data_IF_683996417925
#
_entry.id   IF_683996417925
#
_cell.length_a   1.000
_cell.length_b   1.000
_cell.length_c   1.000
_cell.angle_alpha   90.00
_cell.angle_beta   90.00
_cell.angle_gamma   90.00
#
_symmetry.space_group_name_H-M   'P 1'
#
loop_
_entity.id
_entity.type
_entity.pdbx_description
1 polymer ?
#
# COMPACT_ATOMS: atom_id res chain seq x y z
N UNK A 1 -5.71 34.22 14.65
CA UNK A 1 -6.14 32.94 14.60
C UNK A 1 -4.39 32.56 16.04
N UNK A 2 -5.33 32.57 17.09
CA UNK A 2 -4.15 32.02 18.38
C UNK A 2 -3.80 30.68 17.78
N UNK A 3 -2.20 30.59 18.05
CA UNK A 3 -2.28 28.98 18.12
C UNK A 3 -3.16 27.93 19.07
N UNK A 4 -3.26 29.00 20.26
CA UNK A 4 -4.25 27.73 20.98
C UNK A 4 -5.47 27.42 20.19
N UNK A 5 -6.32 28.31 18.74
CA UNK A 5 -7.33 28.11 18.52
C UNK A 5 -7.13 25.88 17.51
N UNK A 6 -6.25 26.23 17.31
CA UNK A 6 -5.57 24.87 16.15
C UNK A 6 -5.57 23.51 17.54
N UNK A 7 -4.73 23.74 18.70
CA UNK A 7 -4.70 22.85 19.78
C UNK A 7 -6.40 21.96 20.28
N UNK A 8 -7.54 22.61 20.19
CA UNK A 8 -8.66 21.90 20.33
C UNK A 8 -9.54 21.39 19.05
N UNK A 9 -8.83 21.73 18.01
CA UNK A 9 -9.25 20.92 16.59
C UNK A 9 -8.64 19.80 16.67
N UNK A 10 -9.14 18.90 17.48
CA UNK A 10 -8.47 17.33 17.95
C UNK A 10 -7.88 16.42 16.59
N UNK A 11 -7.06 16.90 15.99
CA UNK A 11 -6.31 15.96 15.22
C UNK A 11 -5.43 15.75 15.90
N UNK A 12 -5.41 15.21 16.96
CA UNK A 12 -4.29 14.28 17.51
C UNK A 12 -3.57 13.57 16.14
N UNK A 13 -2.79 13.91 15.93
CA UNK A 13 -2.34 12.92 15.09
C UNK A 13 -1.78 11.08 15.75
N UNK A 14 -2.73 10.56 14.84
CA UNK A 14 -2.62 9.23 15.14
C UNK A 14 -0.96 8.93 14.91
N UNK A 15 -0.28 8.69 16.02
CA UNK A 15 0.83 8.11 15.30
C UNK A 15 0.58 6.89 14.72
N UNK A 16 0.47 7.18 13.18
CA UNK A 16 -0.74 6.28 12.44
C UNK A 16 0.65 4.90 12.65
N UNK A 17 0.48 3.92 13.13
CA UNK A 17 0.47 2.78 13.49
C UNK A 17 1.50 2.55 12.26
N UNK A 18 2.58 2.66 12.10
CA UNK A 18 2.72 2.01 10.38
C UNK A 18 2.54 0.81 10.52
N UNK A 19 1.24 1.13 9.78
CA UNK A 19 0.82 -0.54 9.39
C UNK A 19 1.78 -1.25 8.83
N UNK A 20 1.98 -2.17 9.23
CA UNK A 20 3.38 -3.16 8.63
C UNK A 20 2.94 -3.41 7.16
N UNK A 21 3.69 -2.41 6.25
CA UNK A 21 3.26 -2.37 5.07
C UNK A 21 3.91 -3.72 4.68
N UNK A 22 3.05 -4.76 3.95
CA UNK A 22 3.34 -6.03 3.49
C UNK A 22 4.50 -5.74 2.50
N UNK A 23 5.86 -5.44 2.47
CA UNK A 23 6.62 -5.39 1.70
C UNK A 23 6.80 -6.70 0.76
N UNK A 24 6.10 -7.92 1.40
CA UNK A 24 6.29 -8.90 0.18
C UNK A 24 5.11 -9.04 -0.58
N UNK A 25 4.21 -8.72 -0.44
CA UNK A 25 2.75 -8.56 -1.11
C UNK A 25 3.09 -7.10 -2.00
N UNK A 26 3.69 -6.15 -1.72
CA UNK A 26 4.32 -5.12 -2.42
C UNK A 26 4.83 -5.27 -4.07
N UNK A 27 5.95 -6.12 -3.47
CA UNK A 27 6.59 -6.65 -4.17
C UNK A 27 6.33 -7.85 -5.41
N UNK A 28 5.69 -8.63 -5.01
CA UNK A 28 4.58 -9.58 -5.57
C UNK A 28 3.87 -8.66 -6.68
N UNK A 29 3.17 -7.52 -6.17
CA UNK A 29 2.79 -7.29 -6.95
C UNK A 29 3.05 -5.76 -8.49
N UNK A 30 4.18 -5.79 -7.87
CA UNK A 30 5.11 -5.01 -9.09
C UNK A 30 5.59 -5.84 -9.93
N UNK A 31 5.91 -7.17 -9.07
CA UNK A 31 6.77 -8.38 -10.09
C UNK A 31 5.57 -8.73 -11.33
N UNK A 32 4.26 -8.83 -10.46
CA UNK A 32 3.01 -9.34 -11.45
C UNK A 32 2.70 -8.37 -12.68
N UNK A 33 2.81 -6.94 -11.95
CA UNK A 33 2.21 -6.02 -12.91
C UNK A 33 3.97 -5.87 -13.98
N UNK A 34 4.80 -6.26 -13.98
CA UNK A 34 6.08 -6.26 -15.17
C UNK A 34 5.62 -7.70 -16.02
N UNK A 35 5.11 -8.48 -15.66
CA UNK A 35 4.81 -9.69 -16.07
C UNK A 35 3.52 -9.18 -17.49
N UNK A 36 2.38 -8.58 -16.44
CA UNK A 36 0.67 -8.31 -17.32
C UNK A 36 1.88 -7.50 -18.83
N UNK A 37 2.82 -6.45 -18.56
CA UNK A 37 3.15 -5.60 -19.69
C UNK A 37 3.99 -5.65 -20.34
N UNK A 38 4.78 -7.22 -20.16
CA UNK A 38 6.18 -7.74 -20.63
C UNK A 38 5.57 -9.14 -21.59
N UNK A 39 4.31 -9.59 -22.17
CA UNK A 39 4.16 -10.45 -22.81
C UNK A 39 3.80 -11.71 -22.10
N UNK A 40 3.58 -12.11 -20.78
CA UNK A 40 3.10 -13.32 -20.09
C UNK A 40 1.70 -13.44 -19.31
N UNK A 41 0.70 -12.93 -19.69
CA UNK A 41 -0.68 -12.43 -18.94
C UNK A 41 -1.02 -13.44 -18.00
N UNK A 42 -0.53 -15.21 -18.04
CA UNK A 42 -1.07 -16.12 -17.44
C UNK A 42 -0.56 -16.21 -16.21
N UNK A 43 1.34 -15.68 -16.49
CA UNK A 43 2.20 -15.95 -15.47
C UNK A 43 1.76 -14.69 -14.21
N UNK A 44 0.78 -13.24 -15.03
CA UNK A 44 0.68 -12.25 -14.54
C UNK A 44 -0.56 -12.45 -13.59
N UNK A 45 -1.46 -13.20 -14.06
CA UNK A 45 -2.74 -13.74 -13.04
C UNK A 45 -2.42 -14.48 -11.97
N UNK A 46 -1.69 -15.47 -12.18
CA UNK A 46 -0.83 -16.69 -11.14
C UNK A 46 -0.07 -15.45 -10.05
N UNK A 47 0.33 -14.41 -10.08
CA UNK A 47 1.15 -13.73 -9.45
C UNK A 47 0.52 -12.18 -8.85
N UNK A 48 -0.88 -12.35 -9.28
CA UNK A 48 -2.06 -10.87 -9.00
C UNK A 48 -2.60 -11.90 -7.83
N UNK A 49 -3.39 -13.41 -8.28
CA UNK A 49 -3.57 -14.47 -7.21
C UNK A 49 -2.77 -14.32 -5.90
N UNK A 50 -1.58 -14.73 -5.89
CA UNK A 50 -0.60 -14.40 -4.62
C UNK A 50 -1.11 -13.20 -3.64
N UNK A 51 -1.15 -12.21 -4.01
CA UNK A 51 -1.82 -11.01 -3.83
C UNK A 51 -2.67 -10.55 -2.63
N UNK A 52 -3.93 -11.35 -3.56
CA UNK A 52 -4.92 -11.31 -3.02
C UNK A 52 -5.68 -12.56 -2.20
N UNK A 53 -5.45 -13.40 -2.26
CA UNK A 53 -5.05 -14.70 -1.78
C UNK A 53 -5.12 -14.74 0.36
#
# INVERSE_FOLDING_TARGET
MSDDDMEDYGFEYSEDEQEEQDVDIENQYYNSKGLLENEDPKEAIEGFNQVVA
#
